data_IF_797280867991
#
_entry.id   IF_797280867991
#
_cell.length_a   1.000
_cell.length_b   1.000
_cell.length_c   1.000
_cell.angle_alpha   90.00
_cell.angle_beta   90.00
_cell.angle_gamma   90.00
#
_symmetry.space_group_name_H-M   'P 1'
#
loop_
_entity.id
_entity.type
_entity.pdbx_description
1 polymer ?
#
# COMPACT_ATOMS: atom_id res chain seq x y z
N UNK A 1 12.88 5.11 -23.14
CA UNK A 1 11.04 4.68 -23.15
C UNK A 1 10.08 5.64 -23.18
N UNK A 2 8.77 5.26 -24.13
CA UNK A 2 8.28 6.48 -24.66
C UNK A 2 7.18 6.71 -23.57
N UNK A 3 7.28 8.24 -23.67
CA UNK A 3 6.48 8.87 -22.68
C UNK A 3 4.59 8.13 -22.40
N UNK A 4 4.06 7.48 -22.85
CA UNK A 4 2.66 7.06 -23.09
C UNK A 4 2.84 5.37 -22.37
N UNK A 5 4.35 5.07 -22.45
CA UNK A 5 4.57 3.92 -21.50
C UNK A 5 4.85 3.87 -20.30
N UNK A 6 5.07 5.15 -19.90
CA UNK A 6 5.74 5.30 -18.25
C UNK A 6 4.11 5.83 -17.85
N UNK A 7 3.06 6.25 -18.64
CA UNK A 7 2.53 6.76 -17.70
C UNK A 7 1.43 5.84 -17.78
N UNK A 8 1.34 4.88 -18.79
CA UNK A 8 0.80 3.18 -18.13
C UNK A 8 1.02 2.55 -17.18
N UNK A 9 2.51 2.33 -16.86
CA UNK A 9 2.92 2.01 -15.98
C UNK A 9 2.81 2.51 -14.78
N UNK A 10 2.70 3.49 -14.26
CA UNK A 10 2.30 4.56 -13.33
C UNK A 10 1.12 4.21 -12.43
N UNK A 11 -0.16 4.32 -13.66
CA UNK A 11 -1.64 3.77 -13.59
C UNK A 11 -1.73 2.26 -12.83
N UNK A 12 -0.72 1.42 -13.83
CA UNK A 12 -1.24 0.15 -13.29
C UNK A 12 -0.45 -0.02 -11.63
N UNK A 13 0.41 0.64 -11.21
CA UNK A 13 1.07 0.65 -10.01
C UNK A 13 0.14 1.31 -9.07
N UNK A 14 -0.87 1.94 -9.31
CA UNK A 14 -1.55 2.98 -8.27
C UNK A 14 -3.13 2.98 -8.12
N UNK A 15 -3.72 2.09 -6.95
CA UNK A 15 -4.80 2.01 -6.56
C UNK A 15 -5.47 2.62 -5.19
N UNK A 16 -6.62 2.62 -5.23
CA UNK A 16 -7.21 3.53 -4.38
C UNK A 16 -7.15 2.47 -2.88
N UNK A 17 -6.76 2.91 -1.80
CA UNK A 17 -6.73 2.18 -0.39
C UNK A 17 -8.08 2.73 0.51
N UNK A 18 -9.10 2.15 1.06
CA UNK A 18 -9.81 2.92 1.87
C UNK A 18 -9.02 2.77 3.27
N UNK A 19 -9.65 3.99 3.79
CA UNK A 19 -9.06 4.48 5.32
C UNK A 19 -10.41 4.26 6.25
N UNK A 20 -10.14 3.86 7.31
CA UNK A 20 -10.90 3.75 8.32
C UNK A 20 -12.25 5.10 8.74
N UNK A 21 -11.72 6.04 7.74
CA UNK A 21 -13.18 7.12 7.96
C UNK A 21 -13.57 7.09 6.67
N UNK A 22 -14.20 6.26 5.96
CA UNK A 22 -14.71 5.82 4.67
C UNK A 22 -14.08 6.43 3.76
N UNK A 23 -12.67 7.93 3.30
CA UNK A 23 -12.00 8.72 2.96
C UNK A 23 -11.22 6.94 1.89
N UNK A 24 -10.86 7.74 1.05
CA UNK A 24 -9.49 7.13 0.03
C UNK A 24 -8.79 7.81 -0.17
N UNK A 25 -7.71 7.10 -0.13
CA UNK A 25 -6.15 7.54 -0.83
C UNK A 25 -5.24 6.81 -2.08
N UNK A 26 -5.04 6.99 -2.84
CA UNK A 26 -4.18 6.84 -3.78
C UNK A 26 -2.54 6.05 -2.68
N UNK A 27 -2.43 4.61 -3.53
CA UNK A 27 -1.11 4.86 -3.10
C UNK A 27 -0.73 4.35 -4.38
N UNK A 28 0.95 4.43 -4.89
CA UNK A 28 1.60 3.72 -5.92
C UNK A 28 2.51 2.09 -5.20
N UNK A 29 2.48 1.69 -5.73
CA UNK A 29 3.55 0.30 -5.19
C UNK A 29 3.68 -0.66 -6.15
N UNK A 30 5.29 -1.45 -6.28
CA UNK A 30 5.20 -1.91 -6.75
C UNK A 30 4.08 -3.27 -7.18
N UNK A 31 4.22 -4.38 -8.53
CA UNK A 31 3.39 -5.31 -8.49
C UNK A 31 3.58 -6.28 -7.57
N UNK A 32 4.74 -6.51 -6.84
CA UNK A 32 5.36 -7.78 -5.94
C UNK A 32 4.69 -7.59 -4.64
N UNK A 33 4.41 -5.83 -4.54
CA UNK A 33 3.58 -5.48 -3.28
C UNK A 33 2.51 -5.15 -2.92
N UNK A 34 1.74 -5.39 -4.42
CA UNK A 34 0.17 -5.44 -4.20
C UNK A 34 -0.26 -6.91 -4.36
N UNK A 35 0.76 -8.32 -4.66
CA UNK A 35 0.77 -9.50 -4.39
C UNK A 35 0.80 -9.79 -3.13
N UNK A 36 1.55 -9.37 -2.32
CA UNK A 36 1.94 -9.22 -1.08
C UNK A 36 1.03 -8.57 -0.05
N UNK A 37 0.05 -7.52 -0.48
CA UNK A 37 -0.88 -7.21 0.09
C UNK A 37 -2.59 -7.82 -0.25
N UNK A 38 -2.80 -8.47 -1.19
CA UNK A 38 -3.91 -9.55 -1.69
C UNK A 38 -3.19 -11.16 -0.82
N UNK A 39 -2.57 -11.25 -0.78
CA UNK A 39 -1.98 -12.46 -0.07
C UNK A 39 -2.35 -12.44 1.63
N UNK A 40 -1.81 -11.53 2.50
CA UNK A 40 -1.99 -10.82 3.47
C UNK A 40 -3.61 -10.65 3.74
N UNK A 41 -4.59 -10.04 3.44
CA UNK A 41 -5.57 -9.54 2.84
C UNK A 41 -6.61 -11.49 3.13
N UNK A 42 -6.04 -12.38 1.89
CA UNK A 42 -6.30 -13.65 1.89
C UNK A 42 -6.31 -14.48 3.34
N UNK A 43 -4.84 -14.56 3.99
CA UNK A 43 -4.74 -15.36 4.88
C UNK A 43 -4.48 -14.99 6.19
N UNK A 44 -4.40 -13.80 6.57
CA UNK A 44 -4.76 -12.84 7.70
C UNK A 44 -6.16 -12.48 7.85
N UNK A 45 -6.74 -12.40 7.03
CA UNK A 45 -7.96 -11.73 6.51
C UNK A 45 -7.80 -9.80 7.18
N UNK A 46 -6.44 -9.39 7.09
CA UNK A 46 -6.57 -8.05 6.85
C UNK A 46 -7.33 -7.16 6.03
N UNK A 47 -7.59 -5.85 6.87
CA UNK A 47 -7.94 -4.94 5.61
C UNK A 47 -7.35 -3.91 5.37
N UNK A 48 -7.26 -3.18 4.21
CA UNK A 48 -6.93 -2.52 3.77
C UNK A 48 -7.22 -0.63 4.55
N UNK A 49 -8.18 -0.86 5.17
CA UNK A 49 -8.43 0.15 6.71
C UNK A 49 -7.51 -0.07 7.50
N UNK A 50 -7.72 -1.48 8.51
CA UNK A 50 -6.80 -1.63 9.33
C UNK A 50 -5.60 -1.46 8.86
N UNK A 51 -4.17 -1.53 7.93
CA UNK A 51 -3.27 -1.06 7.12
C UNK A 51 -2.77 0.34 7.10
N UNK A 52 -4.02 1.22 6.56
CA UNK A 52 -4.10 2.52 6.59
C UNK A 52 -3.69 2.83 7.85
N UNK A 53 -4.29 2.68 8.92
CA UNK A 53 -4.44 3.15 10.28
C UNK A 53 -2.83 3.36 10.47
N UNK A 54 -2.29 1.71 10.46
CA UNK A 54 -0.94 1.94 10.88
C UNK A 54 -0.02 2.74 10.24
N UNK A 55 -0.12 2.53 8.53
CA UNK A 55 0.38 3.89 8.21
C UNK A 55 0.48 5.39 8.32
N UNK A 56 -1.05 5.58 8.71
CA UNK A 56 -0.81 7.09 9.41
C UNK A 56 -0.35 7.13 10.78
N UNK A 57 -0.20 6.21 11.51
CA UNK A 57 0.68 6.12 12.58
C UNK A 57 2.31 6.18 12.54
N UNK A 58 2.56 5.29 11.34
CA UNK A 58 3.81 5.63 10.72
C UNK A 58 4.31 6.68 10.27
N UNK A 59 3.40 7.67 10.06
CA UNK A 59 3.32 8.48 9.15
C UNK A 59 4.00 9.84 10.35
N UNK A 60 2.82 9.66 11.51
CA UNK A 60 3.11 11.08 12.47
C UNK A 60 4.35 10.71 13.43
N UNK A 61 5.09 9.11 13.37
CA UNK A 61 6.49 8.83 14.17
C UNK A 61 7.63 9.23 13.43
N UNK A 62 7.28 8.70 12.23
CA UNK A 62 8.68 9.15 10.87
C UNK A 62 8.78 10.28 9.61
N UNK A 63 7.67 11.06 10.03
CA UNK A 63 7.60 12.41 9.11
C UNK A 63 7.63 11.75 7.46
N UNK A 64 6.96 10.68 7.35
CA UNK A 64 6.75 10.27 5.77
C UNK A 64 5.45 10.52 5.20
N UNK A 65 5.65 10.28 3.68
CA UNK A 65 4.57 10.52 3.01
C UNK A 65 3.52 9.08 3.36
N UNK A 66 2.28 9.29 3.42
CA UNK A 66 1.02 8.15 3.14
C UNK A 66 1.68 6.57 2.35
N UNK A 67 2.01 6.82 1.33
CA UNK A 67 2.60 6.31 0.61
C UNK A 67 3.67 5.34 0.81
N UNK A 68 4.59 5.93 1.22
CA UNK A 68 5.96 5.50 1.89
C UNK A 68 5.50 4.51 2.95
N UNK A 69 4.84 5.04 4.11
CA UNK A 69 4.26 4.51 5.34
C UNK A 69 3.62 3.45 4.96
N UNK A 70 2.72 3.17 3.94
CA UNK A 70 1.77 2.16 3.67
C UNK A 70 2.35 1.01 2.99
N UNK A 71 3.12 1.29 2.11
CA UNK A 71 4.51 0.26 1.82
C UNK A 71 5.29 -0.41 2.52
N UNK A 72 5.63 0.16 3.67
CA UNK A 72 6.44 -0.16 4.69
C UNK A 72 5.83 -1.11 5.63
N UNK A 73 4.37 -0.74 6.12
CA UNK A 73 3.45 -1.72 6.65
C UNK A 73 3.57 -2.91 6.23
N UNK A 74 2.85 -2.89 4.45
CA UNK A 74 2.59 -4.01 3.71
C UNK A 74 3.98 -5.15 3.59
N UNK A 75 5.07 -3.92 3.57
CA UNK A 75 6.41 -4.93 3.34
C UNK A 75 7.02 -5.38 4.55
N UNK A 76 6.50 -5.15 5.75
CA UNK A 76 6.70 -5.40 7.29
C UNK A 76 5.93 -6.90 7.43
N UNK A 77 4.81 -6.45 7.19
CA UNK A 77 3.24 -7.95 7.23
C UNK A 77 4.06 -8.89 6.50
N UNK A 78 4.20 -8.70 5.44
CA UNK A 78 4.46 -9.96 4.22
C UNK A 78 6.00 -10.41 4.62
N UNK A 79 6.69 -9.50 5.47
CA UNK A 79 7.92 -10.20 5.62
C UNK A 79 8.50 -11.36 6.65
N UNK A 80 6.79 -11.29 7.30
CA UNK A 80 6.85 -12.71 8.66
C UNK A 80 6.71 -13.86 7.50
N UNK A 81 6.40 -13.89 6.65
CA UNK A 81 5.92 -15.36 5.80
C UNK A 81 6.86 -15.78 4.81
N UNK A 82 7.95 -15.27 4.61
CA UNK A 82 9.41 -15.19 3.65
C UNK A 82 10.55 -15.30 4.67
#
# INVERSE_FOLDING_TARGET
>A
MPQNTLNQYRDDNTREIDLADGSKRSVRMTPLLWEKLEFLQIVEGVTTAELATYALEEMTLQDVTFDRAFRGVVAHLANRWT
#
